data_IF_847223018553
#
_entry.id   IF_847223018553
#
_cell.length_a   1.000
_cell.length_b   1.000
_cell.length_c   1.000
_cell.angle_alpha   90.00
_cell.angle_beta   90.00
_cell.angle_gamma   90.00
#
_symmetry.space_group_name_H-M   'P 1'
#
loop_
_entity.id
_entity.type
_entity.pdbx_description
1 polymer ?
#
# COMPACT_ATOMS: atom_id res chain seq x y z
N UNK A 1 41.87 -10.90 -45.67
CA UNK A 1 41.30 -10.27 -44.35
C UNK A 1 40.47 -11.62 -43.79
N UNK A 2 40.20 -12.17 -43.51
CA UNK A 2 39.06 -12.43 -42.76
C UNK A 2 37.58 -12.01 -41.98
N UNK A 3 36.35 -11.88 -42.03
CA UNK A 3 35.25 -11.46 -41.44
C UNK A 3 34.65 -12.12 -41.49
N UNK A 4 34.36 -13.72 -40.22
CA UNK A 4 32.88 -13.29 -39.32
C UNK A 4 32.42 -12.52 -38.58
N UNK A 5 31.20 -12.26 -38.47
CA UNK A 5 30.24 -12.72 -38.31
C UNK A 5 28.84 -12.78 -37.99
N UNK A 6 27.70 -13.39 -37.67
CA UNK A 6 26.23 -13.80 -38.03
C UNK A 6 25.49 -12.96 -37.81
N UNK A 7 24.31 -13.61 -38.30
CA UNK A 7 22.76 -12.96 -38.08
C UNK A 7 22.55 -13.51 -36.23
N UNK A 8 22.61 -12.49 -35.70
CA UNK A 8 22.07 -13.01 -34.13
C UNK A 8 20.75 -13.00 -34.09
N UNK A 9 19.74 -14.09 -33.82
CA UNK A 9 18.77 -14.61 -32.84
C UNK A 9 17.53 -13.23 -32.59
N UNK A 10 16.06 -13.70 -32.91
CA UNK A 10 15.04 -13.49 -32.36
C UNK A 10 14.45 -13.68 -31.30
N UNK A 11 14.40 -12.60 -29.81
CA UNK A 11 13.21 -13.46 -28.88
C UNK A 11 13.76 -13.47 -27.94
N UNK A 12 14.57 -11.89 -26.60
CA UNK A 12 15.03 -12.20 -25.80
C UNK A 12 13.16 -11.09 -25.33
N UNK A 13 12.47 -12.73 -24.92
CA UNK A 13 11.19 -12.23 -23.98
C UNK A 13 11.72 -11.24 -22.74
N UNK A 14 10.85 -10.27 -22.98
CA UNK A 14 11.29 -9.01 -22.07
C UNK A 14 10.47 -9.62 -20.91
N UNK A 15 11.11 -9.98 -20.02
CA UNK A 15 11.00 -10.40 -18.28
C UNK A 15 10.22 -9.13 -17.93
N UNK A 16 8.99 -9.12 -17.42
CA UNK A 16 8.69 -7.49 -17.28
C UNK A 16 9.30 -6.96 -15.95
N UNK A 17 9.77 -6.62 -15.83
CA UNK A 17 11.02 -5.66 -14.77
C UNK A 17 9.56 -5.54 -14.07
N UNK A 18 9.83 -5.94 -12.86
CA UNK A 18 8.84 -5.72 -11.28
C UNK A 18 8.88 -4.61 -10.76
N UNK A 19 8.29 -3.60 -10.80
CA UNK A 19 8.49 -2.09 -10.01
C UNK A 19 9.16 -2.22 -8.73
N UNK A 20 10.66 -1.77 -8.70
CA UNK A 20 11.58 -1.04 -7.16
C UNK A 20 11.04 -0.02 -6.41
N UNK A 21 10.75 0.20 -5.26
CA UNK A 21 10.49 0.99 -4.10
C UNK A 21 11.65 1.85 -3.84
N UNK A 22 11.98 2.80 -3.01
CA UNK A 22 13.17 3.56 -2.61
C UNK A 22 12.88 3.11 -0.85
N UNK A 23 14.39 2.85 -0.63
CA UNK A 23 14.11 2.41 0.59
C UNK A 23 13.42 3.56 1.83
N UNK A 24 14.10 4.75 1.64
CA UNK A 24 13.81 5.97 2.54
C UNK A 24 11.97 6.20 2.37
N UNK A 25 11.04 5.17 1.30
CA UNK A 25 9.66 5.57 1.85
C UNK A 25 9.29 3.99 2.31
N UNK A 26 10.15 3.49 2.65
CA UNK A 26 9.66 2.23 3.55
C UNK A 26 10.23 2.35 5.18
N UNK A 27 8.38 1.88 5.38
CA UNK A 27 8.74 2.68 7.02
C UNK A 27 9.56 1.85 8.09
N UNK A 28 10.33 2.66 8.92
CA UNK A 28 11.00 2.21 9.71
C UNK A 28 10.82 1.34 10.82
N UNK A 29 9.33 1.21 10.77
CA UNK A 29 8.74 -0.31 11.24
C UNK A 29 8.86 -1.49 10.29
N UNK A 30 8.67 -2.77 10.90
CA UNK A 30 8.41 -4.23 10.35
C UNK A 30 6.81 -4.11 9.80
N UNK A 31 6.86 -4.97 8.84
CA UNK A 31 5.68 -5.40 8.74
C UNK A 31 4.38 -5.34 9.42
N UNK A 32 4.97 -6.23 10.05
CA UNK A 32 4.02 -6.84 11.50
C UNK A 32 3.72 -5.49 11.89
N UNK A 33 4.34 -4.86 12.67
CA UNK A 33 4.35 -3.25 13.71
C UNK A 33 2.89 -2.43 12.92
N UNK A 34 3.47 -1.97 11.37
CA UNK A 34 2.37 -1.50 10.67
C UNK A 34 1.31 -2.53 10.71
N UNK A 35 1.14 -3.07 10.66
CA UNK A 35 -0.43 -3.60 10.30
C UNK A 35 -1.40 -4.60 11.88
N UNK A 36 -0.10 -4.01 13.06
CA UNK A 36 -0.61 -3.76 14.63
C UNK A 36 -0.95 -2.45 15.07
N UNK A 37 -0.75 -0.99 14.06
CA UNK A 37 -1.13 -0.04 14.46
C UNK A 37 -1.91 0.04 13.37
N UNK A 38 -2.15 -0.45 11.96
CA UNK A 38 -3.15 -0.75 11.25
C UNK A 38 -4.30 -0.82 12.06
N UNK A 39 -4.56 -2.07 12.56
CA UNK A 39 -5.33 -2.91 13.70
C UNK A 39 -5.89 -1.52 14.51
N UNK A 40 -5.05 -1.15 15.73
CA UNK A 40 -5.34 -0.19 16.48
C UNK A 40 -6.28 1.13 16.11
N UNK A 41 -5.46 1.53 14.85
CA UNK A 41 -6.37 2.60 14.11
C UNK A 41 -8.02 2.65 13.67
N UNK A 42 -8.24 0.99 13.68
CA UNK A 42 -9.79 0.68 13.25
C UNK A 42 -10.56 0.66 14.28
N UNK A 43 -10.00 -0.08 15.64
CA UNK A 43 -10.85 -0.04 16.87
C UNK A 43 -10.36 2.21 16.95
N UNK A 44 -9.68 2.39 16.67
CA UNK A 44 -9.92 3.80 17.08
C UNK A 44 -11.03 4.79 16.33
N UNK A 45 -10.98 4.57 15.06
CA UNK A 45 -12.19 4.63 14.00
C UNK A 45 -13.52 4.58 14.60
N UNK A 46 -13.82 3.31 15.13
CA UNK A 46 -15.13 2.75 15.18
C UNK A 46 -15.70 3.57 16.93
N UNK A 47 -14.89 3.97 17.41
CA UNK A 47 -14.95 4.76 18.48
C UNK A 47 -15.20 6.31 18.89
N UNK A 48 -14.51 6.85 17.15
CA UNK A 48 -14.62 8.19 16.81
C UNK A 48 -16.00 8.75 16.58
N UNK A 49 -16.42 10.05 17.24
CA UNK A 49 -18.21 9.91 16.57
C UNK A 49 -17.87 10.97 15.38
N UNK A 50 -16.78 12.40 15.25
CA UNK A 50 -16.97 12.71 13.81
C UNK A 50 -16.83 12.05 13.26
N UNK A 51 -17.98 12.21 11.98
CA UNK A 51 -17.75 11.20 10.59
C UNK A 51 -16.79 11.90 9.87
N UNK A 52 -16.47 12.64 9.88
CA UNK A 52 -15.32 13.16 8.89
C UNK A 52 -13.78 12.47 10.21
N UNK A 53 -13.49 12.64 10.79
CA UNK A 53 -12.36 12.05 11.67
C UNK A 53 -12.19 10.40 11.59
N UNK A 54 -13.43 10.11 11.55
CA UNK A 54 -13.44 8.64 11.68
C UNK A 54 -13.11 8.11 10.02
N UNK A 55 -13.68 8.98 9.02
CA UNK A 55 -13.48 8.85 7.75
C UNK A 55 -11.54 8.72 7.58
N UNK A 56 -11.35 9.95 8.41
CA UNK A 56 -9.43 10.24 8.34
C UNK A 56 -8.80 8.79 9.16
N UNK A 57 -9.56 8.43 10.37
CA UNK A 57 -8.50 7.71 10.96
C UNK A 57 -8.90 6.33 10.22
N UNK A 58 -9.75 5.98 9.56
CA UNK A 58 -10.13 4.71 8.99
C UNK A 58 -9.07 4.76 7.81
N UNK A 59 -9.05 5.85 7.10
CA UNK A 59 -7.90 6.21 5.89
C UNK A 59 -6.89 5.70 6.50
N UNK A 60 -6.32 6.35 7.27
CA UNK A 60 -4.85 6.11 8.15
C UNK A 60 -4.53 4.96 8.38
N UNK A 61 -5.53 4.16 8.82
CA UNK A 61 -5.36 2.37 9.27
C UNK A 61 -5.08 1.73 7.88
N UNK A 62 -5.81 2.18 6.36
CA UNK A 62 -5.70 1.47 5.43
C UNK A 62 -4.21 2.06 4.71
N UNK A 63 -4.00 2.86 5.14
CA UNK A 63 -2.49 3.57 4.77
C UNK A 63 -1.65 2.77 5.25
N UNK A 64 -1.48 2.66 6.63
CA UNK A 64 -0.30 1.94 7.49
C UNK A 64 -0.96 -0.07 6.98
N UNK A 65 -1.77 -0.40 6.66
CA UNK A 65 -1.65 -1.97 5.93
C UNK A 65 -0.83 -1.91 4.32
N UNK A 66 -0.91 -0.97 3.56
CA UNK A 66 -0.74 -0.53 2.53
C UNK A 66 0.72 -0.11 2.62
N UNK A 67 1.48 0.52 3.57
CA UNK A 67 2.58 0.95 3.86
C UNK A 67 3.36 -0.94 4.35
N UNK A 68 2.72 -1.50 5.30
CA UNK A 68 3.15 -3.19 5.29
C UNK A 68 3.38 -4.15 4.17
N UNK A 69 2.50 -4.41 3.36
CA UNK A 69 2.53 -4.92 2.10
C UNK A 69 3.74 -4.11 1.27
N UNK A 70 3.61 -2.97 1.74
CA UNK A 70 5.06 -2.02 0.66
C UNK A 70 6.20 -2.89 1.15
N UNK A 71 6.32 -2.84 2.50
CA UNK A 71 7.31 -3.19 3.44
C UNK A 71 7.99 -4.98 3.38
N UNK A 72 6.79 -5.70 3.29
CA UNK A 72 6.69 -6.70 2.99
C UNK A 72 7.25 -7.55 1.42
N UNK A 73 7.00 -6.71 0.38
CA UNK A 73 7.34 -7.06 -0.54
C UNK A 73 8.38 -6.28 -1.53
N UNK A 74 9.01 -5.39 -0.57
CA UNK A 74 9.94 -4.53 -1.19
C UNK A 74 11.30 -4.80 -1.29
N UNK A 75 12.03 -5.30 -2.37
CA UNK A 75 13.15 -5.66 -2.32
C UNK A 75 13.81 -4.29 -2.32
N UNK A 76 15.08 -3.95 -1.22
CA UNK A 76 15.91 -2.80 -1.35
C UNK A 76 16.29 -2.28 -2.54
N UNK A 77 16.51 -1.32 -2.86
CA UNK A 77 16.27 -0.91 -4.25
C UNK A 77 17.77 0.54 -3.77
N UNK A 78 18.72 0.17 -4.48
CA UNK A 78 20.50 0.94 -4.46
C UNK A 78 19.84 2.68 -4.14
N UNK A 79 20.19 3.34 -3.41
CA UNK A 79 20.19 4.82 -3.11
C UNK A 79 20.24 5.87 -4.75
N UNK A 80 18.84 6.25 -5.21
CA UNK A 80 19.68 6.83 -6.03
C UNK A 80 18.64 7.39 -7.43
N UNK A 81 17.42 6.93 -7.43
CA UNK A 81 16.07 7.18 -8.02
C UNK A 81 15.38 7.82 -7.43
N UNK A 82 15.04 8.94 -7.75
CA UNK A 82 13.56 9.79 -7.17
C UNK A 82 12.80 9.06 -8.15
N UNK A 83 11.55 8.05 -7.65
CA UNK A 83 10.36 8.32 -8.50
C UNK A 83 9.71 9.28 -8.14
N UNK A 84 9.53 10.02 -9.00
CA UNK A 84 8.22 11.70 -8.97
C UNK A 84 7.08 10.89 -7.92
N UNK A 85 6.97 11.29 -7.34
CA UNK A 85 5.54 11.41 -6.17
C UNK A 85 4.71 10.47 -6.48
N UNK A 86 4.60 9.18 -6.62
CA UNK A 86 3.93 8.38 -6.82
C UNK A 86 3.44 8.00 -5.38
N UNK A 87 1.51 7.92 -5.22
CA UNK A 87 1.43 8.25 -3.71
C UNK A 87 1.51 6.62 -3.48
N UNK A 88 1.49 6.28 -2.12
CA UNK A 88 1.29 5.14 -1.77
C UNK A 88 0.33 3.90 -2.09
N UNK A 89 -0.85 4.68 -2.95
CA UNK A 89 -1.41 3.58 -3.36
C UNK A 89 -1.04 2.83 -4.71
N UNK A 90 -0.51 4.46 -5.61
CA UNK A 90 0.15 3.87 -7.17
C UNK A 90 1.40 2.96 -6.61
N UNK A 91 1.89 3.46 -5.25
CA UNK A 91 3.54 1.96 -5.55
C UNK A 91 2.78 0.96 -5.37
N UNK A 92 1.63 0.63 -4.70
CA UNK A 92 1.04 -0.68 -4.09
C UNK A 92 0.41 -0.67 -5.91
N UNK A 93 -0.04 -0.71 -6.58
CA UNK A 93 -0.54 -1.21 -7.46
C UNK A 93 0.31 -1.28 -8.39
N UNK A 94 1.86 -1.24 -7.93
CA UNK A 94 2.92 -1.28 -9.27
C UNK A 94 3.44 -3.20 -8.28
N UNK A 95 3.91 -2.94 -7.23
CA UNK A 95 4.32 -4.07 -6.37
C UNK A 95 3.72 -4.73 -6.10
N UNK A 96 1.97 -4.64 -6.34
CA UNK A 96 1.23 -5.86 -5.44
C UNK A 96 -0.22 -5.38 -6.55
N UNK A 97 -0.10 -6.08 -8.12
CA UNK A 97 -1.25 -5.60 -8.85
C UNK A 97 -2.24 -6.39 -8.39
N UNK A 98 -2.42 -7.34 -7.24
CA UNK A 98 -3.53 -7.92 -6.92
C UNK A 98 -4.75 -7.06 -6.05
N UNK A 99 -3.74 -5.82 -5.50
CA UNK A 99 -4.78 -4.97 -4.39
C UNK A 99 -4.63 -3.77 -5.59
N UNK A 100 -4.71 -3.76 -6.73
CA UNK A 100 -4.93 -2.56 -7.59
C UNK A 100 -5.79 -2.00 -7.47
N UNK A 101 -7.12 -2.59 -7.09
CA UNK A 101 -8.37 -2.39 -6.82
C UNK A 101 -8.96 -1.57 -5.96
N UNK A 102 -8.29 -2.19 -4.55
CA UNK A 102 -7.89 -1.55 -3.39
C UNK A 102 -7.41 -0.38 -2.82
N UNK A 103 -6.14 -0.05 -3.88
CA UNK A 103 -5.54 1.29 -3.96
C UNK A 103 -5.86 2.25 -4.95
N UNK A 104 -7.15 1.83 -6.28
CA UNK A 104 -7.87 2.51 -6.74
C UNK A 104 -8.96 3.24 -5.61
N UNK A 105 -9.91 2.51 -4.91
CA UNK A 105 -10.57 2.62 -4.36
C UNK A 105 -10.26 4.27 -2.82
N UNK A 106 -9.20 3.35 -2.81
CA UNK A 106 -8.45 4.40 -1.26
C UNK A 106 -7.93 5.67 -1.99
N UNK A 107 -7.10 5.39 -3.32
CA UNK A 107 -6.57 6.93 -3.57
C UNK A 107 -8.01 7.62 -4.44
N UNK A 108 -9.41 7.29 -4.95
CA UNK A 108 -10.21 7.69 -5.11
C UNK A 108 -10.98 8.81 -3.53
N UNK A 109 -11.08 8.54 -2.75
CA UNK A 109 -11.00 8.55 -1.34
C UNK A 109 -10.22 9.48 -0.53
N UNK A 110 -8.78 9.98 -0.86
CA UNK A 110 -7.93 10.53 -0.33
C UNK A 110 -7.96 12.20 -0.51
N UNK A 111 -8.36 12.63 -1.42
CA UNK A 111 -9.06 14.08 -1.55
C UNK A 111 -9.92 14.14 -0.24
N UNK A 112 -10.90 13.17 0.00
CA UNK A 112 -11.96 14.02 0.51
C UNK A 112 -11.50 13.76 2.19
N UNK A 113 -10.42 12.15 2.42
CA UNK A 113 -9.95 12.59 4.00
C UNK A 113 -9.34 13.66 4.14
N UNK A 114 -8.63 14.35 3.20
CA UNK A 114 -7.69 15.66 3.36
C UNK A 114 -8.79 16.57 3.31
N UNK A 115 -9.75 16.86 2.77
CA UNK A 115 -11.02 17.59 3.56
C UNK A 115 -11.56 17.79 4.98
N UNK A 116 -11.55 15.98 5.39
CA UNK A 116 -12.12 15.68 6.41
C UNK A 116 -10.86 16.15 7.69
N UNK A 117 -9.25 15.49 7.48
CA UNK A 117 -8.88 16.43 8.45
C UNK A 117 -8.70 17.45 8.60
N UNK A 118 -8.71 18.64 7.76
CA UNK A 118 -8.79 19.65 7.44
C UNK A 118 -10.50 20.65 8.32
N UNK A 119 -10.71 19.27 9.00
CA UNK A 119 -12.01 20.02 9.61
C UNK A 119 -13.11 20.61 8.73
N UNK A 120 -12.99 20.31 7.45
CA UNK A 120 -14.48 21.23 6.79
C UNK A 120 -15.63 20.03 6.81
N UNK A 121 -16.79 20.76 7.25
CA UNK A 121 -18.12 20.72 7.83
C UNK A 121 -18.87 19.88 6.77
N UNK A 122 -19.00 18.38 7.16
CA UNK A 122 -20.64 17.82 6.24
C UNK A 122 -19.57 17.38 5.19
N UNK A 123 -17.78 17.22 4.89
CA UNK A 123 -17.51 17.12 3.89
C UNK A 123 -17.60 15.09 3.76
N UNK A 124 -18.15 14.66 4.68
CA UNK A 124 -18.10 12.90 5.04
C UNK A 124 -19.19 12.72 5.42
N UNK A 125 -20.20 11.86 4.92
CA UNK A 125 -21.61 11.24 5.96
C UNK A 125 -21.35 10.37 6.55
N UNK A 126 -21.79 10.32 7.70
CA UNK A 126 -21.90 8.73 8.50
C UNK A 126 -22.19 7.80 7.63
N UNK A 127 -22.83 7.47 6.63
CA UNK A 127 -23.17 6.42 5.58
C UNK A 127 -21.36 6.34 4.47
N UNK A 128 -20.89 7.18 4.35
CA UNK A 128 -19.37 7.09 3.85
C UNK A 128 -18.71 6.83 4.89
N UNK A 129 -18.23 7.22 6.25
CA UNK A 129 -17.47 7.10 6.90
C UNK A 129 -17.82 5.83 7.87
N UNK A 130 -18.87 5.11 7.60
CA UNK A 130 -19.15 3.67 7.59
C UNK A 130 -18.57 2.26 6.78
N UNK A 131 -18.77 3.10 5.65
CA UNK A 131 -18.35 2.28 4.20
C UNK A 131 -17.49 1.99 3.99
N UNK A 132 -16.32 3.61 4.31
CA UNK A 132 -15.30 3.43 4.43
C UNK A 132 -14.45 2.52 5.37
N UNK A 133 -14.62 2.66 6.90
CA UNK A 133 -14.60 1.50 7.80
C UNK A 133 -14.51 0.13 7.79
N UNK A 134 -15.91 0.00 7.23
CA UNK A 134 -15.81 -1.76 6.74
C UNK A 134 -14.77 -2.02 5.61
N UNK A 135 -14.74 -1.08 4.48
CA UNK A 135 -14.00 -1.40 3.51
C UNK A 135 -12.63 -1.62 4.08
N UNK A 136 -11.72 -0.79 4.86
CA UNK A 136 -10.45 -0.39 5.72
C UNK A 136 -10.26 -1.64 6.30
N UNK A 137 -11.52 -2.22 7.40
CA UNK A 137 -11.44 -3.33 8.13
C UNK A 137 -10.96 -5.08 7.12
N UNK A 138 -11.87 -5.19 5.74
CA UNK A 138 -11.50 -5.95 5.03
C UNK A 138 -10.44 -6.01 4.00
N UNK A 139 -9.74 -4.72 4.03
CA UNK A 139 -8.54 -4.29 3.29
C UNK A 139 -7.31 -4.74 4.37
N UNK A 140 -7.22 -4.51 5.57
CA UNK A 140 -6.36 -4.87 6.74
C UNK A 140 -6.32 -6.69 6.68
N UNK A 141 -7.52 -7.25 6.85
CA UNK A 141 -7.60 -8.79 7.09
C UNK A 141 -6.88 -9.50 5.89
N UNK A 142 -7.23 -8.44 4.55
CA UNK A 142 -6.53 -9.53 3.21
C UNK A 142 -5.33 -9.24 3.38
N UNK A 143 -4.76 -7.72 3.76
CA UNK A 143 -3.16 -7.25 3.84
C UNK A 143 -2.56 -8.43 4.96
N UNK A 144 -3.10 -8.88 5.75
CA UNK A 144 -2.30 -9.76 6.71
C UNK A 144 -2.61 -10.89 6.44
N UNK A 145 -3.60 -11.50 5.69
CA UNK A 145 -3.35 -13.02 5.08
C UNK A 145 -2.64 -12.98 4.54
N UNK A 146 -2.33 -11.93 3.19
CA UNK A 146 -1.37 -11.82 2.53
C UNK A 146 0.01 -11.69 2.96
N UNK A 147 0.56 -10.90 3.63
CA UNK A 147 1.80 -10.56 4.34
C UNK A 147 1.81 -12.27 5.08
N UNK A 148 1.15 -12.83 6.12
CA UNK A 148 1.15 -13.46 6.88
C UNK A 148 1.92 -15.34 5.71
N UNK A 149 0.85 -15.11 5.02
CA UNK A 149 1.55 -15.99 4.11
C UNK A 149 3.03 -16.18 3.33
N UNK A 150 3.50 -14.68 3.03
CA UNK A 150 4.45 -14.10 2.60
C UNK A 150 5.41 -14.24 3.73
N UNK A 151 5.62 -13.54 4.74
CA UNK A 151 6.55 -13.51 5.56
C UNK A 151 6.77 -14.74 7.14
N UNK A 152 6.22 -16.05 6.28
CA UNK A 152 6.97 -17.33 7.43
C UNK A 152 8.42 -17.22 7.35
N UNK A 153 8.93 -16.82 8.98
CA UNK A 153 10.00 -16.97 9.36
C UNK A 153 10.79 -18.27 9.13
N UNK A 154 11.69 -18.63 8.55
CA UNK A 154 12.50 -19.73 8.67
C UNK A 154 12.43 -20.63 10.23
N UNK A 155 11.97 -21.85 10.41
CA UNK A 155 11.75 -22.57 11.43
C UNK A 155 13.59 -22.87 12.26
N UNK A 156 13.43 -21.83 12.93
CA UNK A 156 14.83 -22.45 13.53
C UNK A 156 15.12 -23.78 13.68
N UNK A 157 15.78 -24.74 13.11
CA UNK A 157 15.97 -25.92 13.43
C UNK A 157 16.68 -26.00 14.89
#
# INVERSE_FOLDING_TARGET
MPAPDPAQTPGATARAEAPTVPAHMLPHRTPTQLLAIARQGLTEATHTTPDGLRYATAHLAALRAAAALLAARARPAAPGRRTRATSVWSLLAMVAPEFSDWAGYFALGAGKRAAAEAGIPHVVSAREADDLLRAAEQFVTVAESSIGVSYQPPLAA
#
